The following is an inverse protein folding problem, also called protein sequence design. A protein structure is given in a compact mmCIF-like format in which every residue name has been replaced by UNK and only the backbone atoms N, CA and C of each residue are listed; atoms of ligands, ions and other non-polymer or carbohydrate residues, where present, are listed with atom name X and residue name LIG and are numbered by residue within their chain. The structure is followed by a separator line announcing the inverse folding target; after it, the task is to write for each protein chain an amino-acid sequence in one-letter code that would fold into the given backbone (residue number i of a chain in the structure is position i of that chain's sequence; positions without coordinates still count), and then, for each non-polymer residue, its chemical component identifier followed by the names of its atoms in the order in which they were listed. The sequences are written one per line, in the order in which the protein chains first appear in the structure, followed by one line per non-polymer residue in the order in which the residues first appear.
data_IF_143288701259
#
_entry.id   IF_143288701259
#
_cell.length_a   1.000
_cell.length_b   1.000
_cell.length_c   1.000
_cell.angle_alpha   90.00
_cell.angle_beta   90.00
_cell.angle_gamma   90.00
#
_symmetry.space_group_name_H-M   'P 1'
#
loop_
_entity.id
_entity.type
_entity.pdbx_description
1 polymer ?
#
# COMPACT_ATOMS: atom_id res chain seq x y z
N UNK A 1 15.57 11.27 8.69
CA UNK A 1 15.49 9.89 9.17
C UNK A 1 13.50 10.04 8.69
N UNK A 2 13.43 9.07 7.79
CA UNK A 2 11.76 8.99 7.63
C UNK A 2 11.41 7.69 8.32
N UNK A 3 9.96 7.71 8.39
CA UNK A 3 9.33 6.16 8.94
C UNK A 3 9.77 5.42 7.76
N UNK A 4 9.35 4.06 7.64
CA UNK A 4 9.36 3.25 6.68
C UNK A 4 7.75 2.55 6.68
N UNK A 5 7.42 2.54 6.00
CA UNK A 5 5.87 2.05 5.78
C UNK A 5 5.91 1.07 4.32
N UNK A 6 4.89 -0.22 4.42
CA UNK A 6 4.91 -1.51 3.79
C UNK A 6 3.88 -0.86 3.08
N UNK A 7 3.87 -1.52 1.54
CA UNK A 7 2.15 -1.56 0.62
C UNK A 7 2.02 -2.90 0.25
N UNK A 8 1.04 -3.01 1.03
CA UNK A 8 0.54 -4.52 0.68
C UNK A 8 -0.28 -4.39 -0.83
N UNK A 9 -0.82 -5.28 -1.63
CA UNK A 9 -2.34 -5.72 -2.31
C UNK A 9 -2.81 -6.48 -1.27
N UNK A 10 -4.12 -6.42 -1.31
CA UNK A 10 -4.87 -7.93 -0.72
C UNK A 10 -5.60 -8.37 -1.83
N UNK A 11 -5.24 -9.58 -1.82
CA UNK A 11 -5.46 -10.58 -3.02
C UNK A 11 -7.26 -10.70 -2.85
N UNK A 12 -7.29 -11.90 -4.14
CA UNK A 12 -8.89 -12.42 -4.09
C UNK A 12 -9.45 -12.42 -2.47
N UNK A 13 -8.14 -13.68 -2.29
CA UNK A 13 -8.55 -14.68 -1.23
C UNK A 13 -8.31 -13.89 0.05
N UNK A 14 -8.33 -12.64 0.27
CA UNK A 14 -8.14 -11.97 1.66
C UNK A 14 -6.48 -12.16 1.97
N UNK A 15 -5.68 -12.82 1.25
CA UNK A 15 -4.12 -12.73 1.73
C UNK A 15 -3.62 -11.34 1.17
N UNK A 16 -3.02 -10.92 2.48
CA UNK A 16 -1.83 -9.47 1.75
C UNK A 16 -0.32 -10.10 1.11
N UNK A 17 -0.55 -9.19 -0.06
CA UNK A 17 0.89 -9.84 -0.60
C UNK A 17 1.71 -8.25 -0.52
N UNK A 18 3.18 -9.04 0.46
CA UNK A 18 3.51 -7.42 -0.08
C UNK A 18 3.85 -6.96 -1.05
N UNK A 19 4.50 -5.58 -1.54
CA UNK A 19 4.28 -5.35 -2.66
C UNK A 19 5.74 -4.75 -2.59
N UNK A 20 6.26 -3.35 -1.91
CA UNK A 20 7.46 -2.08 -1.49
C UNK A 20 6.94 -2.05 -0.41
N UNK A 21 8.22 -1.56 0.29
CA UNK A 21 8.88 -0.56 1.12
C UNK A 21 8.91 0.96 0.96
N UNK A 22 8.52 1.91 1.20
CA UNK A 22 9.29 3.14 0.90
C UNK A 22 9.49 4.12 2.88
N UNK A 23 10.31 5.05 2.11
CA UNK A 23 10.48 6.27 3.59
C UNK A 23 9.16 7.14 3.28
N UNK A 24 8.51 7.32 4.25
CA UNK A 24 7.83 8.55 3.99
C UNK A 24 6.09 8.34 3.43
N UNK A 25 5.06 8.96 4.27
CA UNK A 25 3.35 8.05 3.93
C UNK A 25 3.23 9.04 2.64
N UNK A 26 3.83 10.36 2.20
CA UNK A 26 3.55 11.17 1.65
C UNK A 26 3.84 10.33 -0.08
N UNK A 27 5.33 9.23 0.03
CA UNK A 27 6.09 8.59 -0.89
C UNK A 27 5.34 7.88 -1.60
N UNK A 28 4.56 7.10 -0.02
CA UNK A 28 4.08 5.58 -0.02
C UNK A 28 2.66 5.82 -0.97
N UNK A 29 2.21 6.94 -0.28
CA UNK A 29 0.60 7.44 -1.21
C UNK A 29 0.68 7.71 -2.71
N UNK A 30 2.27 8.14 -3.07
CA UNK A 30 2.51 8.08 -4.31
C UNK A 30 2.66 6.68 -5.11
N UNK A 31 3.69 6.09 -4.62
CA UNK A 31 3.83 4.80 -5.31
C UNK A 31 2.31 3.79 -4.87
N UNK A 32 1.57 4.28 -3.86
CA UNK A 32 0.53 3.22 -4.48
C UNK A 32 -0.21 3.41 -5.61
N UNK A 33 -0.66 4.74 -5.43
CA UNK A 33 -0.95 5.27 -6.58
C UNK A 33 -0.41 4.84 -8.02
N UNK A 34 0.69 5.10 -8.44
CA UNK A 34 0.73 4.44 -9.54
C UNK A 34 0.93 3.26 -9.70
N UNK A 35 1.21 2.10 -8.73
CA UNK A 35 0.99 0.91 -9.13
C UNK A 35 -0.31 0.79 -8.81
N UNK A 36 -1.20 0.59 -8.37
CA UNK A 36 -2.60 0.92 -8.61
C UNK A 36 -3.28 1.01 -9.69
N UNK A 37 -2.68 2.03 -10.36
CA UNK A 37 -2.89 2.47 -12.01
C UNK A 37 -3.04 1.58 -12.86
N UNK A 38 -1.33 0.68 -12.51
CA UNK A 38 -1.25 -0.58 -13.67
C UNK A 38 -1.94 -1.65 -13.14
N UNK A 39 -2.36 -1.89 -12.03
CA UNK A 39 -2.76 -3.39 -11.56
C UNK A 39 -4.10 -2.73 -10.50
N UNK A 40 -5.61 -2.13 -11.00
CA UNK A 40 -6.35 -2.03 -10.04
C UNK A 40 -6.13 -3.38 -9.40
N UNK A 41 -6.69 -2.86 -7.96
CA UNK A 41 -7.19 -3.56 -6.90
C UNK A 41 -7.36 -2.78 -5.91
N UNK A 42 -7.37 -4.03 -4.80
CA UNK A 42 -7.33 -3.39 -2.88
C UNK A 42 -5.99 -3.09 -2.62
N UNK A 43 -5.85 -1.85 -1.77
CA UNK A 43 -4.12 -2.15 -1.39
C UNK A 43 -4.35 -1.34 0.16
N UNK A 44 -3.03 -1.45 1.26
CA UNK A 44 -2.63 -0.55 2.12
C UNK A 44 -1.84 -0.15 2.12
N UNK A 45 -1.30 0.44 2.82
CA UNK A 45 -0.07 0.94 3.64
C UNK A 45 -0.12 1.00 5.31
N UNK A 46 0.97 0.41 5.30
CA UNK A 46 1.21 -0.53 6.97
C UNK A 46 2.58 0.25 7.46
N UNK A 47 2.31 1.10 8.49
CA UNK A 47 3.21 1.89 9.62
C UNK A 47 3.79 0.45 10.43
N UNK A 48 5.25 0.68 10.13
CA UNK A 48 5.81 -0.24 10.53
C UNK A 48 6.00 -0.02 12.03
N UNK A 49 6.29 1.14 12.07
CA UNK A 49 6.60 2.16 13.38
C UNK A 49 5.48 1.78 14.55
N UNK A 50 4.36 1.95 13.64
CA UNK A 50 3.00 2.18 14.36
C UNK A 50 2.26 1.10 14.89
N UNK A 51 3.29 0.21 14.39
CA UNK A 51 2.47 -1.37 13.57
C UNK A 51 0.92 -0.97 13.24
N UNK A 52 0.26 -0.46 12.67
CA UNK A 52 -1.32 -0.01 11.97
C UNK A 52 -1.11 0.60 11.01
N UNK A 53 -2.32 -0.11 10.30
CA UNK A 53 -2.63 0.35 8.44
C UNK A 53 -3.18 1.92 9.07
N UNK A 54 -2.07 2.78 7.87
CA UNK A 54 -2.35 4.29 8.06
C UNK A 54 -3.16 4.77 6.63
N UNK A 55 -3.21 3.75 5.71
CA UNK A 55 -4.36 4.25 4.33
C UNK A 55 -4.62 3.49 3.93
N UNK A 56 -5.95 3.21 3.14
CA UNK A 56 -6.17 2.26 2.33
C UNK A 56 -6.77 3.23 1.16
N UNK A 57 -6.70 2.06 -0.07
CA UNK A 57 -7.22 2.16 -1.27
C UNK A 57 -7.63 0.99 -2.09
N UNK A 58 -9.09 1.29 -2.74
CA UNK A 58 -9.54 0.56 -3.75
C UNK A 58 -9.54 0.84 -5.25
N UNK A 59 -9.13 0.22 -5.86
CA UNK A 59 -9.22 0.77 -7.39
C UNK A 59 -9.80 -0.39 -8.02
N UNK A 60 -11.23 -0.12 -8.28
CA UNK A 60 -11.88 -1.19 -9.33
C UNK A 60 -11.12 -1.59 -10.71
N UNK A 61 -11.74 -2.66 -10.98
CA UNK A 61 -11.43 -3.41 -12.18
C UNK A 61 -12.56 -3.17 -13.11
N UNK A 62 -12.07 -2.16 -13.81
CA UNK A 62 -13.33 -1.94 -14.75
C UNK A 62 -13.64 -2.21 -15.80
#
# INVERSE_FOLDING_TARGET
MGAKFDIFKKLPDGHPLWVKAVDGLEEAKVQLARIAASSPGEYFIYSVRNACIVHARMVPQG
#
